data_IF_180766151152
#
_entry.id   IF_180766151152
#
_cell.length_a   1.000
_cell.length_b   1.000
_cell.length_c   1.000
_cell.angle_alpha   90.00
_cell.angle_beta   90.00
_cell.angle_gamma   90.00
#
_symmetry.space_group_name_H-M   'P 1'
#
loop_
_entity.id
_entity.type
_entity.pdbx_description
1 polymer ?
#
# COMPACT_ATOMS: atom_id res chain seq x y z
N UNK A 1 -0.57 -26.33 6.40
CA UNK A 1 -1.80 -25.03 5.60
C UNK A 1 -1.31 -26.07 3.97
N UNK A 2 -2.45 -26.87 3.66
CA UNK A 2 -2.11 -26.80 2.15
C UNK A 2 -2.32 -25.69 0.96
N UNK A 3 -1.91 -26.03 -0.02
CA UNK A 3 -1.78 -24.98 -0.96
C UNK A 3 -2.67 -24.00 -1.40
N UNK A 4 -4.28 -25.14 -1.25
CA UNK A 4 -5.47 -24.42 -0.59
C UNK A 4 -5.77 -23.60 -0.37
N UNK A 5 -5.47 -23.48 1.04
CA UNK A 5 -5.69 -22.81 2.21
C UNK A 5 -4.62 -21.60 2.24
N UNK A 6 -3.75 -21.82 1.93
CA UNK A 6 -2.89 -20.89 1.65
C UNK A 6 -3.30 -20.02 0.43
N UNK A 7 -3.56 -20.19 -1.02
CA UNK A 7 -4.15 -19.38 -1.68
C UNK A 7 -5.50 -18.28 -1.81
N UNK A 8 -6.05 -19.37 -0.75
CA UNK A 8 -7.44 -18.99 0.07
C UNK A 8 -7.34 -17.76 1.13
N UNK A 9 -6.38 -17.69 1.96
CA UNK A 9 -5.62 -17.00 2.86
C UNK A 9 -5.23 -15.42 2.34
N UNK A 10 -4.45 -15.60 0.82
CA UNK A 10 -3.78 -14.62 0.51
C UNK A 10 -4.71 -14.36 -0.53
N UNK A 11 -5.94 -14.42 -0.79
CA UNK A 11 -7.01 -13.69 -1.87
C UNK A 11 -7.77 -13.03 -0.87
N UNK A 12 -8.09 -13.99 0.35
CA UNK A 12 -8.82 -13.01 1.66
C UNK A 12 -7.93 -11.77 1.74
N UNK A 13 -7.00 -11.79 2.34
CA UNK A 13 -5.63 -10.42 2.51
C UNK A 13 -6.49 -9.53 1.59
N UNK A 14 -6.17 -9.97 0.06
CA UNK A 14 -6.26 -9.16 -0.95
C UNK A 14 -7.24 -7.85 -0.73
N UNK A 15 -8.53 -9.55 -0.67
CA UNK A 15 -9.86 -8.61 -0.60
C UNK A 15 -9.77 -7.23 1.00
N UNK A 16 -9.30 -8.15 1.82
CA UNK A 16 -9.61 -6.64 2.84
C UNK A 16 -8.93 -5.36 2.58
N UNK A 17 -7.57 -5.56 1.98
CA UNK A 17 -6.77 -4.57 1.16
C UNK A 17 -7.71 -3.65 0.37
N UNK A 18 -8.35 -3.99 -0.42
CA UNK A 18 -8.58 -3.74 -1.72
C UNK A 18 -10.32 -2.50 -0.84
N UNK A 19 -10.57 -3.40 0.15
CA UNK A 19 -11.92 -2.97 0.83
C UNK A 19 -11.85 -1.89 1.58
N UNK A 20 -10.46 -2.04 2.13
CA UNK A 20 -10.37 -0.79 3.15
C UNK A 20 -10.22 0.10 2.06
N UNK A 21 -9.07 -0.14 1.11
CA UNK A 21 -8.34 1.35 0.26
C UNK A 21 -9.61 2.20 -0.39
N UNK A 22 -10.74 1.22 -0.58
CA UNK A 22 -12.25 1.47 -1.44
C UNK A 22 -13.07 2.32 -0.07
N UNK A 23 -13.02 2.40 1.10
CA UNK A 23 -14.05 3.04 2.45
C UNK A 23 -12.36 3.89 2.38
N UNK A 24 -11.62 3.76 2.56
CA UNK A 24 -10.89 4.92 2.50
C UNK A 24 -10.94 6.41 1.39
N UNK A 25 -11.04 5.43 0.30
CA UNK A 25 -11.32 6.99 -0.60
C UNK A 25 -12.52 7.52 -0.86
N UNK A 26 -13.63 6.25 -0.45
CA UNK A 26 -15.35 6.65 0.05
C UNK A 26 -15.17 7.84 0.80
N UNK A 27 -14.40 7.67 1.78
CA UNK A 27 -14.14 8.89 3.18
C UNK A 27 -13.69 10.13 2.59
N UNK A 28 -12.71 10.18 1.66
CA UNK A 28 -12.22 11.27 1.34
C UNK A 28 -12.97 11.55 0.41
N UNK A 29 -13.65 11.40 -0.53
CA UNK A 29 -14.56 11.47 -1.46
C UNK A 29 -15.83 12.74 -0.73
N UNK A 30 -16.24 12.00 0.28
CA UNK A 30 -17.38 12.40 1.46
C UNK A 30 -17.22 13.95 2.08
N UNK A 31 -15.66 14.30 2.15
CA UNK A 31 -15.20 15.12 2.49
C UNK A 31 -15.31 14.84 4.66
N UNK A 32 -14.38 13.83 4.67
CA UNK A 32 -13.91 13.25 5.72
C UNK A 32 -12.66 13.09 5.75
N UNK A 33 -11.83 13.96 5.71
CA UNK A 33 -9.83 13.76 5.51
C UNK A 33 -9.41 13.02 6.75
N UNK A 34 -10.14 13.29 8.19
CA UNK A 34 -9.23 13.23 9.05
C UNK A 34 -9.80 11.42 9.31
N UNK A 35 -10.94 11.22 9.11
CA UNK A 35 -11.17 9.89 8.86
C UNK A 35 -10.45 8.88 7.72
N UNK A 36 -10.50 9.55 6.78
CA UNK A 36 -9.43 8.88 5.69
C UNK A 36 -8.29 8.90 6.06
N UNK A 37 -7.32 9.70 6.82
CA UNK A 37 -6.27 9.78 7.46
C UNK A 37 -5.84 8.29 8.23
N UNK A 38 -7.15 8.66 9.45
CA UNK A 38 -6.89 7.44 9.92
C UNK A 38 -6.74 6.34 9.92
N UNK A 39 -7.72 5.80 8.67
CA UNK A 39 -8.16 4.32 7.81
C UNK A 39 -7.04 3.90 7.08
N UNK A 40 -6.16 5.11 6.52
CA UNK A 40 -4.74 4.78 5.96
C UNK A 40 -3.96 4.26 6.84
N UNK A 41 -3.68 4.89 8.16
CA UNK A 41 -2.88 4.14 9.14
C UNK A 41 -2.89 2.74 9.51
N UNK A 42 -4.28 2.24 9.48
CA UNK A 42 -4.69 1.66 9.64
C UNK A 42 -4.22 0.22 8.83
N UNK A 43 -4.66 0.58 7.61
CA UNK A 43 -4.51 0.00 6.13
C UNK A 43 -3.05 -0.40 5.68
N UNK A 44 -1.72 0.53 6.53
CA UNK A 44 -0.57 -0.01 6.45
C UNK A 44 -0.28 -1.19 7.76
N UNK A 45 -1.34 -0.67 8.39
CA UNK A 45 -0.76 -1.47 9.46
C UNK A 45 -0.92 -3.41 9.31
N UNK A 46 -1.94 -3.58 8.79
CA UNK A 46 -2.95 -4.65 8.26
C UNK A 46 -1.98 -5.28 7.50
N UNK A 47 -1.30 -4.36 6.09
CA UNK A 47 -0.40 -4.96 4.93
C UNK A 47 1.10 -5.19 5.52
N UNK A 48 1.70 -4.49 6.08
CA UNK A 48 3.17 -4.71 6.28
C UNK A 48 3.42 -4.79 7.68
N UNK A 49 2.24 -4.95 8.69
CA UNK A 49 2.54 -5.62 9.97
C UNK A 49 2.98 -4.71 10.94
N UNK A 50 3.93 -5.38 11.83
CA UNK A 50 4.66 -4.75 12.47
C UNK A 50 5.83 -3.98 12.14
N UNK A 51 6.61 -4.31 10.89
CA UNK A 51 7.28 -3.73 10.14
C UNK A 51 6.90 -2.22 9.67
N UNK A 52 5.73 -1.86 9.39
CA UNK A 52 5.15 -0.90 8.74
C UNK A 52 5.74 0.06 9.11
N UNK A 53 5.98 0.93 10.26
CA UNK A 53 7.04 1.68 10.54
C UNK A 53 8.36 1.83 9.60
N UNK A 54 9.06 0.78 9.47
CA UNK A 54 10.49 0.74 8.88
C UNK A 54 10.06 0.47 7.58
N UNK A 55 8.93 0.21 6.79
CA UNK A 55 9.13 0.11 5.68
C UNK A 55 8.65 1.03 4.44
N UNK A 56 7.81 1.80 5.82
CA UNK A 56 7.00 3.51 4.81
C UNK A 56 8.75 3.98 5.29
N UNK A 57 9.63 4.07 5.88
CA UNK A 57 11.02 4.47 5.63
C UNK A 57 12.26 4.78 4.98
N UNK A 58 11.83 3.37 4.66
CA UNK A 58 13.35 2.93 3.86
C UNK A 58 12.76 3.16 2.27
N UNK A 59 13.91 3.55 1.16
CA UNK A 59 13.71 3.27 -0.28
C UNK A 59 12.98 2.23 -0.87
N UNK A 60 12.50 2.51 -1.88
CA UNK A 60 11.41 2.11 -2.80
C UNK A 60 11.97 0.48 -3.19
N UNK A 61 13.27 0.81 -3.36
CA UNK A 61 13.91 -0.67 -3.92
C UNK A 61 14.11 -1.69 -2.41
N UNK A 62 14.34 -1.22 -1.26
CA UNK A 62 14.82 -1.76 0.21
C UNK A 62 13.26 -2.50 0.35
N UNK A 63 12.71 -1.45 0.21
CA UNK A 63 10.09 -1.55 1.07
C UNK A 63 10.32 -3.05 -0.22
N UNK A 64 10.34 -2.98 -1.73
CA UNK A 64 10.20 -4.16 -2.08
C UNK A 64 11.15 -5.26 -1.94
N UNK A 65 11.78 -5.37 -1.24
CA UNK A 65 12.71 -6.53 -0.42
C UNK A 65 12.10 -6.99 0.41
N UNK A 66 12.35 -5.87 1.22
CA UNK A 66 11.46 -6.61 2.44
C UNK A 66 9.99 -7.07 2.45
N UNK A 67 9.73 -6.76 1.52
CA UNK A 67 8.13 -7.16 1.31
C UNK A 67 7.80 -8.42 0.91
N UNK A 68 8.86 -8.28 -0.52
CA UNK A 68 9.30 -9.98 -1.14
C UNK A 68 7.72 -10.31 -1.98
N UNK A 69 6.18 -10.18 -2.01
CA UNK A 69 5.62 -10.17 -2.74
C UNK A 69 5.15 -9.35 -3.32
N UNK A 70 5.03 -9.89 -4.80
CA UNK A 70 4.06 -8.54 -5.58
C UNK A 70 2.87 -8.09 -5.65
N UNK A 71 1.99 -8.97 -4.89
CA UNK A 71 0.92 -8.43 -4.70
C UNK A 71 1.10 -7.26 -3.27
N UNK A 72 1.54 -7.76 -2.50
CA UNK A 72 1.59 -7.15 -1.61
C UNK A 72 2.35 -5.61 -1.81
N UNK A 73 3.64 -5.55 -2.37
CA UNK A 73 4.08 -4.26 -3.28
C UNK A 73 3.09 -3.37 -4.04
N UNK A 74 2.40 -4.23 -5.01
CA UNK A 74 1.00 -3.21 -5.38
C UNK A 74 0.37 -2.68 -4.70
N UNK A 75 0.19 -3.41 -3.49
CA UNK A 75 -0.76 -2.83 -2.71
C UNK A 75 -0.50 -1.26 -1.35
N UNK A 76 0.78 -1.60 -1.12
CA UNK A 76 2.09 -0.69 -1.01
C UNK A 76 2.08 0.30 -1.26
N UNK A 77 1.91 0.61 -2.86
CA UNK A 77 2.04 1.42 -4.27
C UNK A 77 0.65 2.02 -4.16
N UNK A 78 -0.62 1.91 -3.81
CA UNK A 78 -1.49 2.38 -3.86
C UNK A 78 -1.61 2.71 -2.82
N UNK A 79 -1.40 2.24 -1.33
CA UNK A 79 -1.42 3.28 -0.30
C UNK A 79 -0.44 4.91 0.08
N UNK A 80 0.55 4.27 -0.72
CA UNK A 80 1.19 5.70 -0.95
C UNK A 80 0.84 6.34 -1.73
N UNK A 81 0.35 5.78 -2.83
CA UNK A 81 -0.72 7.07 -4.14
C UNK A 81 -1.77 7.64 -3.01
N UNK A 82 -2.42 7.11 -2.09
CA UNK A 82 -3.58 7.40 -1.40
C UNK A 82 -3.04 8.62 -0.72
N UNK A 83 -1.95 8.28 0.36
CA UNK A 83 -1.59 8.81 1.46
C UNK A 83 -1.05 10.38 0.48
N UNK A 84 -0.59 10.03 -0.89
CA UNK A 84 -0.19 11.02 -1.89
C UNK A 84 -1.50 12.17 -2.17
N UNK A 85 -2.44 11.70 -2.61
CA UNK A 85 -3.76 12.20 -2.33
C UNK A 85 -4.66 13.11 -1.27
N UNK A 86 -4.06 12.27 -0.22
CA UNK A 86 -4.31 13.56 0.74
C UNK A 86 -3.33 14.29 2.06
N UNK A 87 -2.07 14.17 1.05
CA UNK A 87 -0.99 15.49 1.09
C UNK A 87 -1.36 17.03 1.01
N UNK A 88 -1.42 17.65 1.91
CA UNK A 88 -1.58 18.80 1.70
C UNK A 88 -0.40 19.77 1.18
N UNK A 89 1.06 18.97 1.31
CA UNK A 89 2.07 19.95 0.84
C UNK A 89 2.39 19.25 -0.38
N UNK A 90 2.39 20.33 -1.63
CA UNK A 90 2.69 19.41 -3.05
C UNK A 90 4.08 18.89 -3.27
N UNK A 91 4.70 19.44 -2.59
CA UNK A 91 6.09 18.62 -2.55
C UNK A 91 6.15 17.66 -1.92
N UNK A 92 5.79 17.66 -1.26
CA UNK A 92 5.54 15.56 -0.24
C UNK A 92 4.76 14.89 -1.48
N UNK A 93 3.64 15.64 -1.30
CA UNK A 93 2.66 14.84 -2.22
C UNK A 93 3.41 14.09 -4.03
N UNK A 94 3.94 14.94 -4.52
CA UNK A 94 4.28 14.63 -5.92
C UNK A 94 5.39 13.75 -5.15
N UNK A 95 6.59 13.55 -4.39
CA UNK A 95 7.06 12.97 -3.97
C UNK A 95 6.86 11.51 -3.36
N UNK A 96 5.55 11.26 -3.19
CA UNK A 96 4.43 10.42 -2.51
C UNK A 96 4.34 9.39 -4.06
N UNK A 97 3.57 10.08 -4.78
CA UNK A 97 3.39 9.74 -6.68
C UNK A 97 4.69 9.18 -7.22
N UNK A 98 5.93 9.55 -6.88
CA UNK A 98 6.91 8.99 -7.40
C UNK A 98 7.19 7.62 -6.70
N UNK A 99 7.09 8.02 -5.68
CA UNK A 99 7.43 6.75 -4.59
C UNK A 99 7.08 5.53 -4.90
N UNK A 100 5.42 5.83 -5.57
CA UNK A 100 4.13 4.92 -5.69
C UNK A 100 4.69 4.03 -7.20
N UNK A 101 4.98 5.25 -8.41
CA UNK A 101 5.50 4.63 -9.28
C UNK A 101 6.58 4.02 -9.03
N UNK A 102 7.75 3.89 -8.31
CA UNK A 102 8.91 2.79 -8.09
C UNK A 102 8.78 1.52 -7.83
N UNK A 103 7.57 1.55 -7.07
CA UNK A 103 7.40 0.46 -6.51
C UNK A 103 6.69 -0.68 -7.52
N UNK A 104 5.45 0.00 -8.39
CA UNK A 104 5.05 -0.13 -9.38
C UNK A 104 6.23 -0.99 -10.33
N UNK A 105 7.24 -0.17 -10.53
CA UNK A 105 8.69 -0.56 -11.97
C UNK A 105 9.18 -1.79 -10.89
N UNK A 106 9.23 -1.80 -9.75
CA UNK A 106 9.88 -3.04 -9.02
C UNK A 106 9.23 -4.58 -9.23
N UNK A 107 7.86 -4.19 -8.98
CA UNK A 107 7.33 -5.32 -9.59
C UNK A 107 7.69 -5.74 -11.17
N UNK A 108 6.99 -5.39 -11.88
CA UNK A 108 7.43 -5.38 -13.15
C UNK A 108 8.24 -5.72 -13.84
N UNK A 109 9.73 -5.02 -13.45
CA UNK A 109 11.06 -5.99 -13.60
C UNK A 109 11.25 -6.91 -12.85
N UNK A 110 10.85 -7.46 -11.98
CA UNK A 110 10.77 -8.89 -10.80
C UNK A 110 9.78 -9.85 -11.88
N UNK A 111 9.11 -9.66 -12.74
CA UNK A 111 8.19 -10.39 -13.39
C UNK A 111 8.39 -10.71 -15.14
N UNK A 112 9.51 -9.76 -15.30
CA UNK A 112 10.29 -9.73 -16.70
C UNK A 112 11.63 -10.92 -16.43
N UNK A 113 11.88 -11.09 -15.80
CA UNK A 113 12.88 -12.44 -15.31
C UNK A 113 12.55 -13.46 -14.73
#
# INVERSE_FOLDING_TARGET
MSPSQRDDYILRQARAIAAILARIVGLRLEGSPEVARAGLEEAYTMLLGSQSGLIRRVDSATAAKLIGSSEKILSFAQLVEEEAEQENDEGRSALLRARAAELRRHVEQKEAR
#
